data_IF_975715107421
#
_entry.id   IF_975715107421
#
_cell.length_a   1.000
_cell.length_b   1.000
_cell.length_c   1.000
_cell.angle_alpha   90.00
_cell.angle_beta   90.00
_cell.angle_gamma   90.00
#
_symmetry.space_group_name_H-M   'P 1'
#
loop_
_entity.id
_entity.type
_entity.pdbx_description
1 polymer ?
#
# COMPACT_ATOMS: atom_id res chain seq x y z
N UNK A 1 -5.32 7.19 -6.07
CA UNK A 1 -4.62 7.75 -5.85
C UNK A 1 -4.23 8.25 -4.28
N UNK A 2 -3.00 8.61 -4.29
CA UNK A 2 -2.54 8.98 -2.78
C UNK A 2 -2.64 10.58 -2.37
N UNK A 3 -2.78 10.93 -3.40
CA UNK A 3 -2.98 12.32 -3.19
C UNK A 3 -3.67 13.44 -3.68
N UNK A 4 -5.12 12.43 -3.64
CA UNK A 4 -6.16 13.31 -3.91
C UNK A 4 -7.11 14.37 -3.00
N UNK A 5 -7.66 14.75 -3.35
CA UNK A 5 -7.83 16.15 -2.66
C UNK A 5 -9.80 16.26 -2.52
N UNK A 6 -10.54 16.43 -1.79
CA UNK A 6 -12.14 16.68 -2.10
C UNK A 6 -11.99 18.29 -1.29
N UNK A 7 -13.10 19.16 -1.50
CA UNK A 7 -13.68 20.64 -0.86
C UNK A 7 -11.89 21.02 -0.16
N UNK A 8 -11.04 21.00 -0.81
CA UNK A 8 -9.95 21.76 -0.36
C UNK A 8 -9.13 20.88 0.65
N UNK A 9 -10.02 19.32 1.13
CA UNK A 9 -9.06 18.38 1.90
C UNK A 9 -8.37 17.52 1.43
N UNK A 10 -6.77 16.96 1.93
CA UNK A 10 -6.70 16.00 1.84
C UNK A 10 -7.28 14.68 2.27
N UNK A 11 -8.03 13.95 0.88
CA UNK A 11 -8.49 12.47 1.48
C UNK A 11 -7.83 11.33 2.04
N UNK A 12 -6.16 11.29 2.15
CA UNK A 12 -5.39 10.44 2.71
C UNK A 12 -4.42 11.51 3.15
N UNK A 13 -4.61 11.80 4.46
CA UNK A 13 -3.94 12.89 5.45
C UNK A 13 -2.67 12.60 6.03
N UNK A 14 -2.80 10.78 6.47
CA UNK A 14 -2.12 9.89 7.11
C UNK A 14 -1.07 9.24 5.39
N UNK A 15 0.60 9.05 5.52
CA UNK A 15 1.60 8.69 5.74
C UNK A 15 0.96 7.01 4.73
N UNK A 16 0.61 6.30 6.04
CA UNK A 16 0.09 5.11 5.84
C UNK A 16 -1.15 5.14 4.65
N UNK A 17 -1.91 6.21 4.88
CA UNK A 17 -3.21 6.23 3.77
C UNK A 17 -2.72 5.73 2.37
N UNK A 18 -1.57 7.02 2.47
CA UNK A 18 -1.22 7.38 1.04
C UNK A 18 -0.50 6.40 0.40
N UNK A 19 0.40 5.00 1.53
CA UNK A 19 0.87 3.84 1.22
C UNK A 19 0.15 2.84 0.97
N UNK A 20 -1.00 2.48 1.74
CA UNK A 20 -1.90 1.79 1.32
C UNK A 20 -2.75 2.15 -0.04
N UNK A 21 -2.65 3.40 -0.35
CA UNK A 21 -3.28 3.59 -1.79
C UNK A 21 -2.24 3.17 -2.97
N UNK A 22 -1.20 3.12 -3.29
CA UNK A 22 0.10 2.51 -3.83
C UNK A 22 -0.17 1.24 -3.97
N UNK A 23 -0.47 0.50 -2.53
CA UNK A 23 -0.57 -0.83 -3.10
C UNK A 23 -2.00 -1.68 -3.64
N UNK A 24 -3.17 -0.67 -3.14
CA UNK A 24 -4.27 -0.86 -3.76
C UNK A 24 -4.65 -0.53 -5.36
N UNK A 25 -4.11 0.80 -5.79
CA UNK A 25 -4.09 0.99 -6.77
C UNK A 25 -3.28 0.32 -8.12
N UNK A 26 -2.12 -0.22 -7.59
CA UNK A 26 -1.89 -1.21 -8.43
C UNK A 26 -2.06 -2.71 -8.70
N UNK A 27 -2.46 -3.34 -7.43
CA UNK A 27 -2.72 -4.54 -7.02
C UNK A 27 -4.10 -5.26 -7.66
N UNK A 28 -4.96 -3.71 -7.38
CA UNK A 28 -6.80 -4.00 -7.93
C UNK A 28 -6.69 -3.64 -9.39
N UNK A 29 -5.86 -2.91 -10.04
CA UNK A 29 -5.89 -2.42 -11.35
C UNK A 29 -5.53 -3.02 -12.44
N UNK A 30 -5.54 -4.07 -13.13
CA UNK A 30 -4.65 -4.30 -13.99
C UNK A 30 -4.31 -3.64 -15.20
N UNK A 31 -2.86 -2.51 -14.50
CA UNK A 31 -2.17 -1.64 -14.89
C UNK A 31 -1.48 -2.33 -16.07
N UNK A 32 -0.94 -2.82 -15.57
CA UNK A 32 0.48 -3.78 -16.42
C UNK A 32 0.09 -5.18 -17.24
N UNK A 33 0.41 -5.53 -18.54
CA UNK A 33 0.33 -6.70 -18.74
C UNK A 33 0.81 -7.84 -17.81
N UNK A 34 1.79 -7.60 -17.14
CA UNK A 34 2.36 -8.31 -16.01
C UNK A 34 2.54 -7.47 -14.57
N UNK A 35 2.97 -7.73 -13.52
CA UNK A 35 3.61 -7.52 -12.34
C UNK A 35 2.83 -6.60 -11.46
N UNK A 36 1.17 -6.08 -12.03
CA UNK A 36 0.73 -5.78 -10.96
C UNK A 36 0.85 -5.42 -9.58
N UNK A 37 1.27 -6.40 -9.05
CA UNK A 37 1.26 -7.11 -7.29
C UNK A 37 2.70 -6.70 -6.99
N UNK A 38 3.76 -7.05 -7.65
CA UNK A 38 5.35 -6.74 -8.05
C UNK A 38 5.52 -5.31 -7.67
N UNK A 39 5.01 -4.15 -8.70
CA UNK A 39 4.79 -3.04 -8.54
C UNK A 39 3.70 -2.44 -7.65
N UNK A 40 3.25 -2.88 -7.38
CA UNK A 40 2.23 -2.90 -5.99
C UNK A 40 3.01 -2.63 -4.61
N UNK A 41 3.48 -3.72 -4.22
CA UNK A 41 4.27 -4.14 -2.80
C UNK A 41 5.57 -2.85 -3.19
N UNK A 42 6.31 -3.13 -4.16
CA UNK A 42 7.66 -2.31 -4.20
C UNK A 42 7.48 -0.63 -4.20
N UNK A 43 6.17 0.02 -4.74
CA UNK A 43 5.56 1.20 -4.74
C UNK A 43 5.35 1.68 -3.45
N UNK A 44 4.58 0.59 -2.75
CA UNK A 44 4.25 0.92 -1.55
C UNK A 44 5.67 0.85 -0.48
N UNK A 45 6.39 -0.19 -0.50
CA UNK A 45 7.83 0.34 0.49
C UNK A 45 8.25 1.45 -0.32
N UNK A 46 8.69 1.63 -1.69
CA UNK A 46 9.72 2.85 -1.45
C UNK A 46 9.19 3.92 -1.05
N UNK A 47 7.64 4.35 -1.14
CA UNK A 47 7.08 5.43 -0.76
C UNK A 47 7.15 5.89 1.02
N UNK A 48 6.87 4.48 1.58
CA UNK A 48 7.30 4.93 2.84
C UNK A 48 9.04 4.86 3.41
N UNK A 49 9.59 4.49 2.56
CA UNK A 49 11.42 4.83 2.74
C UNK A 49 11.52 6.32 2.66
N UNK A 50 11.01 6.82 1.38
CA UNK A 50 10.89 8.68 1.32
C UNK A 50 10.52 8.69 2.17
N UNK A 51 10.10 8.35 3.25
CA UNK A 51 8.92 8.78 4.14
C UNK A 51 9.38 8.79 5.52
N UNK A 52 10.64 7.86 5.65
CA UNK A 52 11.87 7.51 6.85
C UNK A 52 10.85 6.36 7.69
N UNK A 53 9.86 5.64 6.86
CA UNK A 53 9.21 4.45 7.69
C UNK A 53 9.78 3.48 6.88
N UNK A 54 10.28 2.28 8.17
CA UNK A 54 10.98 1.49 7.46
C UNK A 54 10.22 0.08 8.01
N UNK A 55 9.78 -1.26 7.90
CA UNK A 55 8.92 -2.12 7.77
C UNK A 55 9.62 -3.05 8.40
N UNK A 56 9.62 -4.29 9.52
CA UNK A 56 10.18 -5.25 9.99
C UNK A 56 9.24 -6.24 9.40
N UNK A 57 9.25 -6.62 8.11
CA UNK A 57 8.30 -7.53 7.57
C UNK A 57 9.26 -8.92 6.65
N UNK A 58 8.65 -9.51 6.43
CA UNK A 58 9.31 -10.72 5.69
C UNK A 58 9.10 -10.78 4.34
N UNK A 59 9.63 -10.81 2.98
CA UNK A 59 9.38 -10.93 2.06
C UNK A 59 7.76 -11.82 1.54
N UNK A 60 7.84 -13.32 2.16
CA UNK A 60 6.56 -13.74 2.77
C UNK A 60 5.50 -13.02 2.78
N UNK A 61 5.57 -12.70 4.40
CA UNK A 61 4.17 -11.78 4.59
C UNK A 61 3.90 -10.75 3.75
N UNK A 62 5.08 -9.71 3.12
CA UNK A 62 4.69 -8.92 1.82
C UNK A 62 4.04 -9.15 0.88
N UNK A 63 4.33 -10.22 0.13
CA UNK A 63 3.88 -11.23 -1.25
C UNK A 63 2.58 -11.23 -0.41
N UNK A 64 2.16 -12.10 0.78
CA UNK A 64 0.56 -12.40 1.24
C UNK A 64 -0.19 -11.60 1.76
N UNK A 65 0.50 -10.43 1.99
CA UNK A 65 -0.53 -9.10 2.07
C UNK A 65 -1.10 -8.29 0.96
N UNK A 66 0.15 -8.41 -0.10
CA UNK A 66 -0.04 -8.32 -1.88
C UNK A 66 -1.45 -8.71 -2.21
N UNK A 67 -0.87 -10.66 -2.24
CA UNK A 67 -1.93 -11.21 -2.83
C UNK A 67 -3.31 -11.02 -2.23
N UNK A 68 -3.25 -11.07 -1.27
CA UNK A 68 -4.79 -10.66 -0.04
C UNK A 68 -5.63 -9.36 -0.89
N UNK A 69 -4.67 -8.59 -0.77
CA UNK A 69 -5.14 -7.04 -1.28
C UNK A 69 -5.84 -7.31 -2.88
N UNK A 70 -4.94 -7.77 -4.00
CA UNK A 70 -5.39 -8.39 -5.38
C UNK A 70 -6.34 -9.41 -5.47
N UNK A 71 -6.67 -10.00 -4.22
CA UNK A 71 -7.87 -10.70 -4.33
C UNK A 71 -9.25 -10.17 -3.17
N UNK A 72 -9.16 -9.00 -2.85
CA UNK A 72 -9.88 -8.54 -1.85
C UNK A 72 -10.07 -8.93 -0.80
N UNK A 73 -9.54 -9.34 -0.22
CA UNK A 73 -9.27 -10.11 1.38
C UNK A 73 -9.45 -9.22 2.13
N UNK A 74 -8.53 -8.11 2.04
CA UNK A 74 -8.21 -7.15 2.94
C UNK A 74 -8.72 -5.54 2.62
N UNK A 75 -9.20 -4.81 3.54
CA UNK A 75 -9.21 -3.56 3.26
C UNK A 75 -8.57 -2.47 3.74
N UNK A 76 -8.62 -1.61 2.77
CA UNK A 76 -7.30 -0.27 3.05
C UNK A 76 -6.88 -0.10 4.86
N UNK A 77 -7.66 0.08 5.51
CA UNK A 77 -8.16 0.17 7.13
C UNK A 77 -7.14 -0.94 7.92
N UNK A 78 -7.69 -2.53 6.89
CA UNK A 78 -6.73 -3.64 7.55
C UNK A 78 -5.85 -3.82 7.15
N UNK A 79 -4.61 -2.99 6.09
CA UNK A 79 -3.23 -3.31 5.50
C UNK A 79 -2.99 -1.69 5.99
N UNK A 80 -3.63 -0.63 6.33
CA UNK A 80 -3.21 0.27 7.25
C UNK A 80 -2.49 -0.29 8.87
N UNK A 81 -3.72 -0.42 9.31
CA UNK A 81 -2.96 -1.44 10.75
C UNK A 81 -1.82 -2.64 10.81
N UNK A 82 -1.95 -3.14 9.31
CA UNK A 82 -0.83 -4.20 9.35
C UNK A 82 0.47 -3.32 9.21
N UNK A 83 0.98 -2.20 8.40
CA UNK A 83 1.56 -1.36 8.32
C UNK A 83 1.90 -1.01 9.68
N UNK A 84 1.33 0.05 10.20
CA UNK A 84 1.81 0.40 11.39
C UNK A 84 2.21 -0.51 12.37
N UNK A 85 1.54 -2.28 12.45
CA UNK A 85 2.39 -3.04 13.74
C UNK A 85 3.25 -3.17 13.16
N UNK A 86 3.71 -3.16 11.69
CA UNK A 86 5.23 -3.96 11.53
C UNK A 86 6.32 -2.53 11.38
N UNK A 87 5.74 -1.19 11.71
CA UNK A 87 6.58 -0.39 11.30
C UNK A 87 7.52 -0.11 12.56
N UNK A 88 8.86 0.27 12.46
CA UNK A 88 10.15 0.48 13.82
C UNK A 88 10.41 1.54 13.52
#
# INVERSE_FOLDING_TARGET
>A
MPYQTFGGADLFPNIYDKAVRYLFGFATNQVFRDGNKRTAAITMLVFLHFNDIELDISSSELAQVTLDVANKKLTEEQVKQFLIKHTI
#
